data_IF_280257313066
#
_entry.id   IF_280257313066
#
_cell.length_a   1.000
_cell.length_b   1.000
_cell.length_c   1.000
_cell.angle_alpha   90.00
_cell.angle_beta   90.00
_cell.angle_gamma   90.00
#
_symmetry.space_group_name_H-M   'P 1'
#
loop_
_entity.id
_entity.type
_entity.pdbx_description
1 polymer ?
#
# COMPACT_ATOMS: atom_id res chain seq x y z
N UNK A 1 24.25 -21.75 9.29
CA UNK A 1 24.93 -21.81 7.74
C UNK A 1 25.09 -20.33 7.51
N UNK A 2 26.64 -20.51 6.77
CA UNK A 2 27.61 -18.65 6.39
C UNK A 2 26.49 -18.74 5.30
N UNK A 3 25.83 -17.17 5.47
CA UNK A 3 25.10 -16.39 4.61
C UNK A 3 26.19 -16.51 3.16
N UNK A 4 27.17 -16.06 3.42
CA UNK A 4 27.88 -15.97 2.13
C UNK A 4 28.33 -16.90 1.55
N UNK A 5 27.96 -17.97 1.41
CA UNK A 5 27.78 -19.53 0.90
C UNK A 5 26.68 -19.86 -0.81
N UNK A 6 25.61 -18.45 -0.43
CA UNK A 6 24.34 -18.64 -1.08
C UNK A 6 24.48 -17.56 -2.07
N UNK A 7 23.86 -18.38 -3.15
CA UNK A 7 23.70 -17.42 -4.42
C UNK A 7 22.76 -16.42 -4.23
N UNK A 8 23.04 -15.59 -5.23
CA UNK A 8 22.53 -14.58 -5.14
C UNK A 8 20.84 -14.08 -5.17
N UNK A 9 20.89 -14.69 -6.13
CA UNK A 9 19.24 -15.06 -6.88
C UNK A 9 18.66 -16.03 -5.82
N UNK A 10 18.81 -16.43 -4.97
CA UNK A 10 18.03 -16.93 -3.80
C UNK A 10 18.25 -16.15 -2.79
N UNK A 11 18.96 -15.45 -2.20
CA UNK A 11 18.94 -14.13 -1.09
C UNK A 11 17.83 -13.10 -2.01
N UNK A 12 17.78 -12.86 -2.59
CA UNK A 12 16.36 -12.09 -3.71
C UNK A 12 15.59 -12.99 -3.12
N UNK A 13 15.48 -13.69 -3.62
CA UNK A 13 13.86 -14.72 -3.57
C UNK A 13 13.49 -14.36 -1.88
N UNK A 14 14.80 -14.63 -0.49
CA UNK A 14 14.47 -14.39 0.72
C UNK A 14 14.35 -13.27 0.74
N UNK A 15 14.93 -11.94 0.08
CA UNK A 15 14.50 -10.57 0.67
C UNK A 15 13.05 -10.08 0.08
N UNK A 16 12.53 -10.55 -1.17
CA UNK A 16 11.34 -10.38 -1.66
C UNK A 16 10.30 -10.77 -0.64
N UNK A 17 10.27 -11.92 -0.28
CA UNK A 17 9.47 -12.59 1.31
C UNK A 17 9.50 -11.79 2.16
N UNK A 18 10.86 -11.14 2.75
CA UNK A 18 10.66 -10.32 4.11
C UNK A 18 10.16 -9.45 3.72
N UNK A 19 10.54 -8.23 2.59
CA UNK A 19 9.62 -7.72 2.12
C UNK A 19 8.39 -7.31 1.59
N UNK A 20 7.50 -8.58 1.56
CA UNK A 20 6.00 -8.99 1.14
C UNK A 20 5.42 -8.53 2.94
N UNK A 21 5.63 -8.48 3.76
CA UNK A 21 4.72 -7.62 4.74
C UNK A 21 4.60 -6.57 5.08
N UNK A 22 3.23 -5.97 4.77
CA UNK A 22 3.16 -4.88 4.61
C UNK A 22 2.63 -3.52 5.70
N UNK A 23 1.95 -5.18 6.76
CA UNK A 23 2.40 -3.99 7.76
C UNK A 23 3.19 -3.90 8.99
N UNK A 24 4.62 -4.24 8.49
CA UNK A 24 5.70 -4.27 9.11
C UNK A 24 6.38 -2.28 8.62
N UNK A 25 6.23 -1.81 9.77
CA UNK A 25 7.00 -0.57 9.85
C UNK A 25 8.88 -0.71 10.57
N UNK A 26 9.59 -0.20 9.97
CA UNK A 26 11.22 -0.37 9.65
C UNK A 26 11.65 1.42 9.75
N UNK A 27 12.86 1.48 10.18
CA UNK A 27 13.89 2.11 9.89
C UNK A 27 15.06 1.94 8.67
N UNK A 28 14.97 3.17 7.90
CA UNK A 28 16.31 3.28 7.22
C UNK A 28 17.36 3.32 7.98
N UNK A 29 18.66 3.39 7.33
CA UNK A 29 19.88 3.85 7.95
C UNK A 29 20.32 5.36 8.12
N UNK A 30 19.31 6.24 7.63
CA UNK A 30 18.83 7.54 7.96
C UNK A 30 17.82 7.91 9.18
N UNK A 31 17.46 6.70 9.67
CA UNK A 31 16.34 7.04 10.51
C UNK A 31 14.86 7.21 10.06
N UNK A 32 14.75 7.50 8.87
CA UNK A 32 13.21 7.92 8.23
C UNK A 32 12.64 6.27 8.46
N UNK A 33 11.91 6.28 8.90
CA UNK A 33 10.10 5.43 8.85
C UNK A 33 10.27 5.18 7.70
N UNK A 34 10.33 3.93 7.34
CA UNK A 34 9.55 3.06 5.89
C UNK A 34 8.77 1.85 5.82
N UNK A 35 7.78 1.81 5.52
CA UNK A 35 6.98 1.02 5.02
C UNK A 35 6.73 -0.11 4.11
N UNK A 36 7.12 -1.18 3.54
CA UNK A 36 7.12 -1.33 1.85
C UNK A 36 5.87 -2.01 1.71
N UNK A 37 5.08 -0.83 1.24
CA UNK A 37 3.29 -1.82 1.19
C UNK A 37 3.27 -2.21 -0.06
N UNK A 38 3.87 -2.36 -0.74
CA UNK A 38 3.91 -3.53 -1.68
C UNK A 38 5.52 -4.41 -2.61
N UNK A 39 5.89 -5.14 -2.61
CA UNK A 39 7.21 -5.63 -2.75
C UNK A 39 7.82 -5.40 -4.09
N UNK A 40 7.00 -4.90 -5.06
CA UNK A 40 7.52 -4.77 -6.36
C UNK A 40 7.32 -6.54 -7.02
N UNK A 41 8.02 -6.84 -8.30
CA UNK A 41 8.05 -7.45 -8.86
C UNK A 41 9.56 -8.20 -9.31
N UNK A 42 9.75 -9.33 -8.67
CA UNK A 42 11.37 -9.85 -8.60
C UNK A 42 11.33 -9.92 -10.54
N UNK A 43 13.04 -8.80 -10.34
CA UNK A 43 12.97 -8.98 -11.96
C UNK A 43 14.17 -10.52 -12.11
N UNK A 44 13.89 -10.99 -13.25
CA UNK A 44 14.42 -12.17 -13.85
C UNK A 44 15.53 -11.35 -14.81
N UNK A 45 15.52 -10.44 -15.18
CA UNK A 45 16.48 -9.73 -16.40
C UNK A 45 17.18 -8.59 -16.26
N UNK A 46 17.72 -7.75 -16.74
CA UNK A 46 18.82 -6.91 -16.26
C UNK A 46 18.05 -5.90 -15.66
N UNK A 47 18.92 -4.84 -15.27
CA UNK A 47 18.29 -3.83 -14.08
C UNK A 47 18.24 -4.05 -12.74
N UNK A 48 17.56 -3.63 -12.09
CA UNK A 48 17.01 -3.44 -10.36
C UNK A 48 16.71 -5.20 -10.00
N UNK A 49 16.76 -5.29 -9.07
CA UNK A 49 16.06 -6.24 -8.53
C UNK A 49 14.69 -6.69 -8.17
N UNK A 50 14.00 -5.85 -7.72
CA UNK A 50 12.57 -5.31 -7.52
C UNK A 50 12.44 -4.41 -8.36
N UNK A 51 11.30 -4.73 -9.60
CA UNK A 51 10.47 -3.76 -10.15
C UNK A 51 9.02 -3.21 -9.81
N UNK A 52 8.96 -1.84 -9.81
CA UNK A 52 7.63 -1.22 -8.97
C UNK A 52 7.22 -1.73 -7.57
N UNK A 53 8.53 -1.48 -6.76
CA UNK A 53 8.26 -1.89 -5.54
C UNK A 53 7.33 -0.35 -5.27
N UNK A 54 5.99 -0.13 -3.97
CA UNK A 54 6.03 0.53 -3.49
C UNK A 54 5.92 0.89 -2.02
N UNK A 55 6.69 2.39 -1.49
CA UNK A 55 7.01 2.71 0.08
C UNK A 55 6.77 3.53 0.49
N UNK A 56 5.97 3.52 1.92
CA UNK A 56 5.64 4.56 2.76
C UNK A 56 7.04 5.08 3.68
N UNK A 57 7.25 6.26 3.03
CA UNK A 57 8.69 6.95 3.74
C UNK A 57 8.37 8.45 3.59
N UNK A 58 8.40 8.55 5.39
CA UNK A 58 7.74 9.64 6.00
C UNK A 58 6.47 9.82 5.61
N UNK A 59 5.14 8.89 5.55
CA UNK A 59 3.95 9.37 5.52
C UNK A 59 3.78 9.74 3.60
N UNK A 60 4.56 9.53 2.93
CA UNK A 60 4.97 9.97 1.71
C UNK A 60 4.99 8.70 0.76
N UNK A 61 3.96 8.17 -0.03
CA UNK A 61 3.93 7.14 -0.68
C UNK A 61 5.17 7.27 -1.94
N UNK A 62 6.24 6.55 -2.43
CA UNK A 62 7.10 6.65 -3.41
C UNK A 62 6.71 5.59 -4.22
N UNK A 63 6.86 5.12 -5.67
CA UNK A 63 6.68 3.93 -6.37
C UNK A 63 7.70 4.53 -7.17
N UNK A 64 8.98 2.74 -7.46
CA UNK A 64 9.97 2.85 -7.77
C UNK A 64 10.71 2.03 -8.03
N UNK A 65 11.88 1.63 -7.95
CA UNK A 65 12.24 0.07 -8.00
C UNK A 65 13.26 0.07 -6.51
N UNK A 66 13.88 -0.96 -6.77
CA UNK A 66 14.75 -1.46 -5.49
C UNK A 66 15.77 -2.76 -6.04
N UNK A 67 17.13 -2.00 -5.47
CA UNK A 67 18.16 -3.23 -5.78
C UNK A 67 18.82 -4.04 -4.06
N UNK A 68 19.07 -4.79 -4.19
CA UNK A 68 19.42 -5.39 -3.34
C UNK A 68 20.77 -5.96 -3.04
N UNK A 69 22.07 -5.84 -2.19
CA UNK A 69 23.11 -5.92 -2.15
C UNK A 69 23.41 -6.80 -0.71
N UNK A 70 24.41 -7.56 -0.99
CA UNK A 70 25.19 -8.06 0.97
C UNK A 70 25.54 -6.94 1.13
N UNK A 71 26.35 -6.38 0.66
CA UNK A 71 27.03 -4.79 1.13
C UNK A 71 26.81 -3.80 0.63
N UNK A 72 26.45 -2.35 0.66
CA UNK A 72 25.95 -1.38 0.36
C UNK A 72 27.36 -0.71 -0.33
N UNK A 73 28.76 -0.78 -0.11
CA UNK A 73 29.62 -0.15 -1.08
C UNK A 73 29.91 -1.23 -2.73
N UNK A 74 28.90 -2.54 -2.89
CA UNK A 74 28.79 -3.35 -4.06
C UNK A 74 28.12 -2.10 -5.08
N UNK A 75 27.37 -1.72 -4.40
CA UNK A 75 26.41 -0.72 -5.88
C UNK A 75 27.29 -0.14 -6.58
N UNK A 76 28.45 0.49 -5.62
CA UNK A 76 29.93 1.10 -6.76
C UNK A 76 30.88 0.66 -7.25
N UNK A 77 30.78 -0.82 -7.09
CA UNK A 77 31.67 -1.90 -7.62
C UNK A 77 31.03 -2.37 -8.38
N UNK A 78 29.56 -2.50 -8.66
CA UNK A 78 29.17 -2.50 -9.98
C UNK A 78 28.92 -1.50 -10.77
N UNK A 79 29.29 -0.34 -10.64
CA UNK A 79 28.81 1.11 -10.61
C UNK A 79 27.67 1.33 -11.71
N UNK A 80 26.78 0.34 -10.60
CA UNK A 80 25.11 0.66 -10.91
C UNK A 80 24.55 2.18 -11.07
N UNK A 81 25.72 3.57 -10.23
CA UNK A 81 25.25 4.93 -10.07
C UNK A 81 25.61 5.25 -11.66
N UNK A 82 26.31 4.64 -12.50
CA UNK A 82 26.33 5.26 -13.93
C UNK A 82 25.28 4.55 -15.10
N UNK A 83 24.56 3.98 -14.66
CA UNK A 83 23.81 3.34 -15.66
C UNK A 83 22.05 3.55 -15.34
N UNK A 84 21.93 3.99 -16.33
CA UNK A 84 20.82 4.57 -16.75
C UNK A 84 19.20 3.90 -16.20
N UNK A 85 19.42 2.60 -15.95
CA UNK A 85 18.49 1.54 -15.78
C UNK A 85 18.09 1.25 -14.54
N UNK A 86 18.97 2.16 -13.51
CA UNK A 86 18.92 2.26 -12.18
C UNK A 86 18.72 3.30 -11.83
N UNK A 87 18.02 4.39 -12.73
CA UNK A 87 17.85 5.87 -11.90
C UNK A 87 16.77 5.84 -11.57
N UNK A 88 15.43 4.72 -11.33
CA UNK A 88 14.01 4.64 -11.27
C UNK A 88 14.62 4.06 -9.57
N UNK A 89 15.49 3.46 -9.18
CA UNK A 89 15.55 3.08 -8.14
C UNK A 89 15.50 3.66 -6.84
N UNK A 90 14.23 3.79 -5.68
CA UNK A 90 14.34 4.75 -4.81
C UNK A 90 14.69 3.63 -3.12
N UNK A 91 15.31 2.99 -3.10
CA UNK A 91 15.54 2.01 -2.33
C UNK A 91 16.27 0.98 -2.33
N UNK A 92 18.05 0.81 -1.77
CA UNK A 92 18.83 0.01 -1.85
C UNK A 92 18.55 -1.14 -0.26
N UNK A 93 18.22 -2.08 -0.60
CA UNK A 93 18.06 -3.09 0.38
C UNK A 93 19.61 -3.72 0.88
N UNK A 94 20.20 -4.10 1.96
CA UNK A 94 21.42 -4.61 2.25
C UNK A 94 21.23 -5.25 3.51
N UNK A 95 22.66 -6.09 3.58
CA UNK A 95 22.90 -7.29 4.92
C UNK A 95 23.56 -6.38 5.66
N UNK A 96 24.42 -5.66 4.65
CA UNK A 96 25.72 -4.98 5.51
C UNK A 96 25.53 -3.45 4.59
N UNK A 97 25.74 -2.37 6.13
CA UNK A 97 25.96 -0.92 5.69
C UNK A 97 27.51 -0.54 5.40
N UNK A 98 28.31 -0.94 4.70
CA UNK A 98 29.75 -0.77 4.93
C UNK A 98 30.71 0.38 3.95
N UNK A 99 29.60 1.15 3.21
CA UNK A 99 29.80 2.21 2.20
C UNK A 99 29.51 3.76 3.60
N UNK A 100 30.63 4.72 3.51
CA UNK A 100 30.22 5.92 4.21
C UNK A 100 29.72 6.81 2.92
N UNK A 101 29.76 6.46 1.75
CA UNK A 101 29.00 7.00 0.91
C UNK A 101 27.57 7.76 0.58
N UNK A 102 27.70 8.68 -0.13
CA UNK A 102 26.41 9.18 -0.09
C UNK A 102 25.17 8.30 -0.88
N UNK A 103 24.04 8.48 -0.79
CA UNK A 103 23.41 7.62 -1.92
C UNK A 103 22.00 8.30 -2.42
N UNK A 104 21.76 8.60 -3.53
CA UNK A 104 20.39 8.93 -4.31
C UNK A 104 19.05 8.57 -3.58
N UNK A 105 19.23 7.62 -3.08
CA UNK A 105 17.87 6.74 -1.89
C UNK A 105 18.25 6.25 -0.45
N UNK A 106 17.08 5.92 0.02
CA UNK A 106 17.20 5.49 1.24
C UNK A 106 17.92 3.75 1.17
N UNK A 107 18.75 3.58 2.46
CA UNK A 107 18.96 2.25 2.49
C UNK A 107 18.17 1.40 3.40
N UNK A 108 18.10 0.36 3.46
CA UNK A 108 17.08 -0.77 4.30
C UNK A 108 18.12 -1.82 4.51
N UNK A 109 18.66 -1.66 5.87
CA UNK A 109 19.45 -2.71 6.37
C UNK A 109 18.12 -3.90 6.59
N UNK A 110 18.53 -5.33 6.54
CA UNK A 110 17.71 -6.50 6.71
C UNK A 110 18.52 -7.40 7.60
N UNK A 111 18.50 -7.65 8.62
CA UNK A 111 19.21 -8.34 9.47
C UNK A 111 19.24 -10.10 9.17
N UNK A 112 20.74 -10.28 9.25
CA UNK A 112 21.42 -11.69 9.21
C UNK A 112 20.41 -13.02 9.50
N UNK A 113 20.09 -12.92 11.10
CA UNK A 113 19.22 -13.56 11.32
C UNK A 113 17.96 -13.89 10.77
N UNK A 114 16.74 -12.96 10.29
CA UNK A 114 15.78 -12.77 9.43
C UNK A 114 15.96 -13.46 8.34
N UNK A 115 17.03 -13.20 7.36
CA UNK A 115 17.16 -13.96 6.22
C UNK A 115 17.85 -15.09 6.89
N UNK A 116 18.37 -15.71 7.42
CA UNK A 116 18.43 -17.27 8.07
C UNK A 116 17.49 -17.59 8.05
N UNK A 117 16.57 -17.20 9.51
CA UNK A 117 14.80 -17.80 9.55
C UNK A 117 14.32 -18.11 8.15
N UNK A 118 14.28 -17.22 7.05
CA UNK A 118 13.49 -17.31 6.16
C UNK A 118 14.00 -18.41 4.77
N UNK A 119 15.29 -18.20 5.07
CA UNK A 119 16.05 -19.20 4.18
C UNK A 119 15.41 -20.82 4.50
N UNK A 120 15.36 -20.92 5.80
CA UNK A 120 14.91 -22.43 5.56
C UNK A 120 13.49 -22.61 5.38
N UNK A 121 12.52 -21.46 5.75
CA UNK A 121 11.10 -21.53 5.54
C UNK A 121 10.85 -21.73 4.10
N UNK A 122 12.10 -21.39 3.04
CA UNK A 122 11.58 -21.08 1.60
C UNK A 122 12.22 -22.81 1.11
N UNK A 123 13.54 -23.45 2.52
CA UNK A 123 13.42 -25.19 1.78
C UNK A 123 12.78 -25.58 2.02
N UNK A 124 12.15 -25.23 2.70
CA UNK A 124 10.69 -26.45 3.07
C UNK A 124 9.10 -26.30 2.63
N UNK A 125 9.04 -25.30 1.67
CA UNK A 125 7.67 -24.49 0.75
C UNK A 125 8.27 -25.85 -0.33
N UNK A 126 7.54 -26.30 -0.54
CA UNK A 126 7.13 -27.58 -1.90
C UNK A 126 6.42 -26.24 -2.87
N UNK A 127 7.22 -26.58 -4.15
CA UNK A 127 6.63 -25.52 -5.03
C UNK A 127 5.46 -25.87 -5.58
N UNK A 128 4.46 -24.87 -4.62
CA UNK A 128 3.23 -24.76 -5.69
C UNK A 128 3.68 -23.95 -6.43
N UNK A 129 3.55 -23.87 -8.15
CA UNK A 129 3.07 -22.89 -8.85
C UNK A 129 2.05 -22.42 -8.67
N UNK A 130 1.93 -20.87 -8.77
CA UNK A 130 0.45 -20.35 -8.86
C UNK A 130 0.26 -20.32 -10.36
N UNK A 131 -0.39 -20.60 -11.58
CA UNK A 131 -1.01 -20.45 -12.69
C UNK A 131 -1.63 -19.01 -12.12
N UNK A 132 -2.12 -18.21 -11.35
CA UNK A 132 -2.83 -17.71 -10.92
C UNK A 132 -2.32 -16.46 -9.89
N UNK A 133 -2.88 -14.98 -9.87
CA UNK A 133 -2.40 -13.86 -8.84
C UNK A 133 -1.56 -14.29 -7.60
N UNK A 134 -0.72 -13.28 -7.51
CA UNK A 134 -0.19 -14.01 -6.28
C UNK A 134 -0.13 -13.41 -4.97
N UNK A 135 0.25 -13.44 -3.88
CA UNK A 135 -0.32 -12.74 -2.59
C UNK A 135 0.31 -11.09 -2.70
N UNK A 136 1.70 -10.94 -3.47
CA UNK A 136 2.10 -9.78 -3.59
C UNK A 136 1.60 -8.94 -4.37
N UNK A 137 1.36 -9.54 -5.69
CA UNK A 137 0.53 -8.84 -6.96
C UNK A 137 -0.56 -8.62 -6.26
N UNK A 138 -1.40 -9.43 -5.54
CA UNK A 138 -2.50 -8.63 -4.66
C UNK A 138 -2.67 -7.64 -3.64
N UNK A 139 -1.16 -7.55 -3.51
CA UNK A 139 -1.04 -5.74 -2.12
C UNK A 139 -1.02 -4.66 -3.21
N UNK A 140 -0.66 -4.76 -4.73
CA UNK A 140 -0.58 -3.96 -5.52
C UNK A 140 -2.25 -3.38 -6.23
N UNK A 141 -2.82 -4.26 -6.09
CA UNK A 141 -4.10 -4.32 -6.48
C UNK A 141 -5.02 -3.62 -5.26
N UNK A 142 -4.65 -3.92 -3.85
CA UNK A 142 -5.22 -3.48 -2.89
C UNK A 142 -4.55 -1.75 -2.83
N UNK A 143 -3.69 -1.31 -2.91
CA UNK A 143 -3.01 -0.33 -2.99
C UNK A 143 -3.47 0.57 -3.82
N UNK A 144 -3.70 0.44 -5.46
CA UNK A 144 -4.46 0.94 -6.66
C UNK A 144 -5.69 1.24 -6.17
N UNK A 145 -6.51 0.47 -5.51
CA UNK A 145 -7.59 0.69 -5.42
C UNK A 145 -8.29 1.54 -4.35
N UNK A 146 -6.86 1.36 -3.21
CA UNK A 146 -7.18 2.54 -2.02
C UNK A 146 -6.44 4.05 -2.67
N UNK A 147 -5.32 4.22 -3.43
CA UNK A 147 -5.16 5.39 -4.22
C UNK A 147 -6.59 5.55 -5.14
N UNK A 148 -6.83 5.26 -5.77
CA UNK A 148 -7.96 5.32 -6.92
C UNK A 148 -9.06 6.10 -6.13
N UNK A 149 -9.33 5.34 -4.76
CA UNK A 149 -10.56 6.04 -3.97
C UNK A 149 -10.17 7.57 -3.75
N UNK A 150 -8.82 7.51 -3.33
CA UNK A 150 -8.10 8.70 -2.42
C UNK A 150 -8.67 10.00 -3.25
N UNK A 151 -7.81 9.65 -4.43
CA UNK A 151 -7.82 10.36 -5.59
C UNK A 151 -9.49 10.63 -6.23
N UNK A 152 -10.36 9.87 -5.85
CA UNK A 152 -11.96 10.25 -6.00
C UNK A 152 -12.15 11.57 -4.99
N UNK A 153 -11.66 11.00 -4.02
CA UNK A 153 -12.17 11.88 -2.41
C UNK A 153 -11.29 13.48 -2.62
N UNK A 154 -9.88 13.32 -3.10
CA UNK A 154 -9.12 14.49 -3.07
C UNK A 154 -9.98 15.69 -4.18
N UNK A 155 -10.18 14.77 -5.33
CA UNK A 155 -11.03 15.39 -6.19
C UNK A 155 -12.27 16.39 -5.42
N UNK A 156 -13.01 15.84 -5.00
CA UNK A 156 -14.16 16.80 -4.12
C UNK A 156 -13.71 17.49 -3.14
N UNK A 157 -12.55 16.76 -2.21
CA UNK A 157 -12.03 17.84 -1.49
C UNK A 157 -11.11 19.23 -2.08
N UNK A 158 -11.26 19.29 -3.04
CA UNK A 158 -10.46 20.69 -3.88
C UNK A 158 -11.51 21.33 -4.18
N UNK A 159 -12.77 20.74 -4.16
CA UNK A 159 -14.04 21.84 -4.56
C UNK A 159 -15.16 21.98 -3.78
N UNK A 160 -15.19 21.40 -2.80
CA UNK A 160 -16.48 20.82 -1.84
C UNK A 160 -15.81 21.16 -0.04
N UNK A 161 -16.59 21.94 0.67
CA UNK A 161 -16.27 21.57 2.17
C UNK A 161 -16.47 19.71 2.62
N UNK A 162 -15.85 19.40 3.90
CA UNK A 162 -15.43 18.35 4.03
C UNK A 162 -16.99 17.31 4.06
N UNK A 163 -17.75 18.20 4.67
CA UNK A 163 -19.52 17.37 4.46
C UNK A 163 -20.12 17.30 3.71
N UNK A 164 -19.79 17.97 2.64
CA UNK A 164 -20.60 17.42 1.12
C UNK A 164 -19.76 16.74 0.43
N UNK A 165 -18.49 17.01 0.52
CA UNK A 165 -17.50 15.35 0.08
C UNK A 165 -17.84 14.21 0.54
N UNK A 166 -17.90 14.48 1.95
CA UNK A 166 -18.26 13.36 2.51
C UNK A 166 -19.32 12.63 2.19
N UNK A 167 -20.31 13.19 1.95
CA UNK A 167 -22.20 13.14 1.77
C UNK A 167 -21.93 12.32 0.09
N UNK A 168 -21.34 12.77 -0.43
CA UNK A 168 -21.28 12.75 -2.57
C UNK A 168 -20.54 11.34 -2.38
N UNK A 169 -19.26 11.22 -1.92
CA UNK A 169 -18.73 9.73 -1.80
C UNK A 169 -19.67 8.61 -1.25
N UNK A 170 -20.21 9.15 -0.39
CA UNK A 170 -21.35 7.88 0.42
C UNK A 170 -22.56 8.07 -0.51
N UNK A 171 -23.14 8.89 -0.90
CA UNK A 171 -24.03 8.66 -2.08
C UNK A 171 -23.60 8.09 -2.90
N UNK A 172 -22.80 8.31 -4.01
CA UNK A 172 -22.38 7.38 -5.18
C UNK A 172 -21.47 6.04 -4.51
N UNK A 173 -20.96 5.63 -4.00
CA UNK A 173 -20.52 4.77 -2.72
C UNK A 173 -22.06 3.69 -2.71
N UNK A 174 -22.99 4.56 -2.24
CA UNK A 174 -24.77 3.43 -1.69
C UNK A 174 -25.11 3.08 -3.36
N UNK A 175 -25.43 4.41 -3.88
CA UNK A 175 -26.21 4.05 -5.22
C UNK A 175 -25.25 2.60 -5.99
N UNK A 176 -23.79 2.62 -6.15
CA UNK A 176 -23.31 1.35 -6.72
C UNK A 176 -24.09 0.71 -5.85
N UNK A 177 -24.02 0.27 -4.81
CA UNK A 177 -23.48 -0.84 -3.86
C UNK A 177 -24.81 -1.45 -4.08
N UNK A 178 -26.46 -0.49 -4.47
CA UNK A 178 -27.46 -1.07 -3.98
C UNK A 178 -27.65 -1.33 -5.45
N UNK A 179 -27.47 -0.62 -6.81
CA UNK A 179 -27.61 -1.30 -8.10
C UNK A 179 -26.75 -2.67 -8.63
N UNK A 180 -26.01 -2.74 -7.98
CA UNK A 180 -25.25 -4.62 -8.09
C UNK A 180 -25.91 -5.20 -7.05
N UNK A 181 -27.22 -5.24 -6.53
CA UNK A 181 -27.88 -6.37 -5.29
C UNK A 181 -29.43 -7.08 -6.30
N UNK A 182 -29.33 -7.93 -6.86
CA UNK A 182 -30.16 -8.71 -6.94
C UNK A 182 -31.57 -9.07 -5.95
N UNK A 183 -30.99 -9.06 -4.62
CA UNK A 183 -31.84 -8.83 -3.27
C UNK A 183 -31.43 -8.22 -2.31
N UNK A 184 -31.75 -6.58 -2.21
CA UNK A 184 -31.53 -5.82 -1.58
C UNK A 184 -32.16 -5.75 0.25
N UNK A 185 -31.11 -5.92 0.76
CA UNK A 185 -31.27 -5.98 2.29
C UNK A 185 -31.75 -4.20 2.99
N UNK A 186 -31.42 -3.37 2.32
CA UNK A 186 -31.69 -1.94 2.12
C UNK A 186 -32.62 -1.32 1.29
N UNK A 187 -33.79 -0.98 1.90
CA UNK A 187 -34.93 0.07 1.57
C UNK A 187 -34.66 0.88 0.94
N UNK A 188 -34.74 1.46 -0.42
CA UNK A 188 -34.32 3.16 -0.72
C UNK A 188 -34.83 4.18 0.62
N UNK A 189 -35.45 3.66 1.51
CA UNK A 189 -35.86 5.16 2.25
C UNK A 189 -34.80 5.00 3.34
N UNK A 190 -34.40 3.70 3.56
CA UNK A 190 -33.03 3.30 4.92
C UNK A 190 -31.86 4.24 4.07
N UNK A 191 -31.66 3.81 3.01
CA UNK A 191 -30.20 4.33 2.53
C UNK A 191 -30.17 5.54 2.39
N UNK A 192 -32.02 6.51 2.06
CA UNK A 192 -31.77 7.71 2.10
C UNK A 192 -31.45 8.64 3.90
N UNK A 193 -32.47 7.58 4.72
CA UNK A 193 -32.07 7.66 6.22
C UNK A 193 -30.40 7.69 6.71
N UNK A 194 -29.65 6.95 6.16
CA UNK A 194 -28.31 6.35 6.02
C UNK A 194 -27.73 8.15 5.76
N UNK A 195 -27.75 8.47 4.55
CA UNK A 195 -27.28 9.70 4.19
C UNK A 195 -27.75 10.94 4.37
N UNK A 196 -28.80 11.21 5.12
CA UNK A 196 -29.00 11.95 5.74
C UNK A 196 -28.78 12.56 7.15
N UNK A 197 -27.83 11.25 7.68
CA UNK A 197 -27.06 11.10 8.99
C UNK A 197 -26.26 10.71 8.56
N UNK A 198 -25.16 10.47 7.90
CA UNK A 198 -23.49 10.52 8.32
C UNK A 198 -22.85 11.52 8.80
N UNK A 199 -23.45 13.10 8.43
CA UNK A 199 -22.73 13.86 8.82
C UNK A 199 -22.63 13.93 10.29
N UNK A 200 -23.50 13.39 10.81
CA UNK A 200 -23.61 13.18 12.24
C UNK A 200 -23.13 12.24 13.22
N UNK A 201 -22.40 11.75 12.52
CA UNK A 201 -21.65 10.74 12.50
C UNK A 201 -20.53 10.38 13.35
N UNK A 202 -20.42 9.54 14.62
CA UNK A 202 -18.97 9.60 14.95
C UNK A 202 -17.78 9.37 13.59
N UNK A 203 -18.33 8.93 12.40
CA UNK A 203 -16.92 8.48 11.36
C UNK A 203 -16.52 10.30 10.95
N UNK A 204 -17.65 11.08 10.69
CA UNK A 204 -17.44 11.95 10.16
C UNK A 204 -16.87 13.06 11.08
N UNK A 205 -17.12 12.76 12.58
CA UNK A 205 -15.96 13.71 13.56
C UNK A 205 -14.56 13.53 13.57
N UNK A 206 -14.41 12.11 12.94
CA UNK A 206 -13.22 11.38 13.08
C UNK A 206 -12.73 12.40 11.88
N UNK A 207 -13.21 12.41 10.75
CA UNK A 207 -12.86 13.21 9.82
C UNK A 207 -12.45 14.67 9.88
N UNK A 208 -13.22 15.60 10.63
CA UNK A 208 -13.07 16.27 11.44
C UNK A 208 -12.16 16.68 11.99
N UNK A 209 -12.13 16.08 13.02
CA UNK A 209 -10.47 16.03 14.23
C UNK A 209 -9.57 15.90 13.25
N UNK A 210 -9.30 15.10 12.08
CA UNK A 210 -8.08 15.04 10.91
C UNK A 210 -7.87 15.66 10.89
N UNK A 211 -9.10 16.90 9.96
CA UNK A 211 -8.73 18.03 9.37
C UNK A 211 -8.18 19.33 10.44
N UNK A 212 -8.38 19.22 11.67
CA UNK A 212 -8.01 20.08 12.46
C UNK A 212 -6.26 19.82 13.12
N UNK A 213 -6.01 18.49 12.79
CA UNK A 213 -4.86 18.32 13.34
C UNK A 213 -5.43 17.73 14.75
N UNK A 214 -6.35 17.62 14.98
CA UNK A 214 -6.36 16.70 16.72
C UNK A 214 -5.49 15.22 16.69
N UNK A 215 -4.89 15.78 17.58
CA UNK A 215 -3.81 14.68 18.13
C UNK A 215 -5.10 13.38 18.37
N UNK A 216 -4.98 12.05 17.88
CA UNK A 216 -5.36 11.11 18.40
C UNK A 216 -4.77 9.82 18.34
N UNK A 217 -5.15 8.52 18.64
CA UNK A 217 -4.64 7.59 18.57
C UNK A 217 -5.70 6.67 17.33
N UNK A 218 -5.10 7.02 16.13
CA UNK A 218 -5.47 7.01 14.90
C UNK A 218 -6.27 5.05 14.41
N UNK A 219 -5.27 4.64 15.09
CA UNK A 219 -5.19 2.68 15.20
C UNK A 219 -6.56 2.77 15.91
N UNK A 220 -6.50 3.24 16.91
CA UNK A 220 -7.64 3.09 17.72
C UNK A 220 -9.20 3.01 17.27
N UNK A 221 -9.00 4.55 16.99
CA UNK A 221 -10.03 5.43 16.22
C UNK A 221 -10.75 4.37 15.28
N UNK A 222 -10.32 4.08 14.58
CA UNK A 222 -10.22 3.21 13.07
C UNK A 222 -10.83 2.15 13.40
N UNK A 223 -10.44 1.48 14.56
CA UNK A 223 -11.38 -0.25 14.76
C UNK A 223 -12.36 0.36 16.05
N UNK A 224 -12.52 1.48 16.39
CA UNK A 224 -13.76 2.18 17.32
C UNK A 224 -15.12 2.37 15.92
N UNK A 225 -14.49 2.81 14.83
CA UNK A 225 -15.62 3.39 14.01
C UNK A 225 -15.88 1.91 13.30
N UNK A 226 -15.37 0.77 13.49
CA UNK A 226 -15.96 -0.53 12.65
C UNK A 226 -17.19 -1.57 13.84
N UNK A 227 -16.92 -0.02 14.87
CA UNK A 227 -18.03 -0.99 15.69
C UNK A 227 -19.19 -0.10 15.97
N UNK A 228 -19.02 0.80 15.84
CA UNK A 228 -20.53 2.35 16.10
C UNK A 228 -21.23 2.71 15.09
N UNK A 229 -22.72 2.82 15.07
CA UNK A 229 -23.31 2.69 13.59
C UNK A 229 -23.16 4.48 13.30
N UNK A 230 -22.74 4.29 12.03
CA UNK A 230 -23.26 5.31 11.28
C UNK A 230 -24.70 6.10 11.83
N UNK A 231 -25.58 5.45 11.27
CA UNK A 231 -26.64 5.56 11.44
C UNK A 231 -27.91 4.25 11.83
N UNK A 232 -28.27 3.53 10.71
CA UNK A 232 -29.20 2.51 10.58
C UNK A 232 -28.42 1.36 9.38
N UNK A 233 -27.31 1.37 9.40
CA UNK A 233 -27.13 0.42 8.58
C UNK A 233 -26.19 -0.74 9.47
N UNK A 234 -26.44 -2.17 8.37
CA UNK A 234 -25.46 -3.46 9.42
C UNK A 234 -24.09 -3.40 9.38
N UNK A 235 -23.37 -4.40 10.65
CA UNK A 235 -21.56 -4.15 10.24
C UNK A 235 -21.13 -4.35 9.02
N UNK A 236 -21.24 -5.23 7.86
CA UNK A 236 -21.01 -5.45 6.71
C UNK A 236 -21.04 -3.96 5.69
N UNK A 237 -22.22 -3.40 5.89
CA UNK A 237 -22.35 -2.20 5.03
C UNK A 237 -21.15 -1.23 5.96
N UNK A 238 -21.36 -0.94 7.25
CA UNK A 238 -20.63 -0.33 7.85
C UNK A 238 -19.10 -0.05 7.53
N UNK A 239 -18.82 -1.63 7.21
CA UNK A 239 -16.94 -1.75 6.89
C UNK A 239 -16.85 -1.23 5.52
N UNK A 240 -17.70 -1.35 4.66
CA UNK A 240 -18.08 -1.16 3.16
C UNK A 240 -17.41 0.41 3.14
N UNK A 241 -18.25 1.36 4.12
CA UNK A 241 -18.51 2.55 3.79
C UNK A 241 -17.35 3.09 3.96
N UNK A 242 -16.85 2.13 5.26
CA UNK A 242 -15.24 2.69 6.19
C UNK A 242 -14.12 2.21 5.27
N UNK A 243 -14.08 1.58 4.63
CA UNK A 243 -12.96 1.25 3.44
C UNK A 243 -13.16 2.02 2.74
N UNK A 244 -14.35 2.47 1.52
CA UNK A 244 -14.83 3.04 0.38
C UNK A 244 -14.89 4.17 0.27
N UNK A 245 -15.15 5.55 1.69
CA UNK A 245 -15.57 6.86 1.72
C UNK A 245 -14.63 7.38 3.01
N UNK A 246 -14.86 6.78 4.01
CA UNK A 246 -14.29 7.52 5.40
C UNK A 246 -12.47 7.45 5.63
N UNK A 247 -12.00 5.99 4.93
CA UNK A 247 -10.27 6.04 4.85
C UNK A 247 -9.86 6.46 3.57
N UNK A 248 -10.30 6.69 2.58
CA UNK A 248 -10.00 7.44 1.47
C UNK A 248 -10.21 9.06 1.94
N UNK A 249 -10.56 9.58 2.25
CA UNK A 249 -10.94 11.21 2.78
C UNK A 249 -9.81 11.40 3.86
N UNK A 250 -9.64 9.90 5.00
CA UNK A 250 -9.03 10.16 6.03
C UNK A 250 -7.32 10.50 5.67
N UNK A 251 -6.82 9.43 4.47
CA UNK A 251 -5.53 9.45 4.26
C UNK A 251 -5.86 11.10 2.99
N UNK A 252 -6.29 11.68 2.76
CA UNK A 252 -6.39 13.08 1.91
C UNK A 252 -6.00 14.27 2.88
N UNK A 253 -6.69 13.89 4.01
CA UNK A 253 -6.55 14.93 5.48
C UNK A 253 -5.12 14.68 6.34
N UNK A 254 -5.13 13.72 6.08
CA UNK A 254 -4.28 12.99 7.45
C UNK A 254 -2.61 13.65 7.18
N UNK A 255 -1.97 14.15 7.97
CA UNK A 255 -0.55 14.54 8.49
C UNK A 255 0.34 13.74 8.18
N UNK A 256 1.81 13.65 8.25
CA UNK A 256 2.65 12.46 8.12
C UNK A 256 2.11 11.49 8.79
N UNK A 257 2.26 11.73 10.44
CA UNK A 257 2.15 10.36 12.09
C UNK A 257 0.71 9.91 11.14
N UNK A 258 -0.55 10.60 11.10
CA UNK A 258 -1.57 9.71 10.89
C UNK A 258 -1.99 8.71 9.52
N UNK A 259 -1.10 9.53 8.57
CA UNK A 259 -1.39 8.38 7.46
C UNK A 259 -0.37 7.58 7.60
N UNK A 260 0.70 7.28 8.31
CA UNK A 260 1.52 6.08 8.63
C UNK A 260 0.61 5.46 9.38
N UNK A 261 -0.13 5.75 10.16
CA UNK A 261 -1.25 4.72 11.05
C UNK A 261 -2.53 4.07 10.10
N UNK A 262 -3.08 5.21 8.97
CA UNK A 262 -3.87 4.34 8.20
C UNK A 262 -3.40 3.54 7.16
N UNK A 263 -2.62 3.87 7.03
CA UNK A 263 -2.10 2.63 6.04
C UNK A 263 -1.62 1.34 6.91
N UNK A 264 -1.03 1.06 8.07
CA UNK A 264 -0.80 0.48 9.03
C UNK A 264 -2.14 0.02 9.29
N UNK A 265 -3.45 0.42 9.50
CA UNK A 265 -4.84 -0.21 9.64
C UNK A 265 -5.15 -0.71 8.71
N UNK A 266 -4.49 -0.13 7.58
CA UNK A 266 -5.23 -0.63 6.15
C UNK A 266 -5.11 -2.09 6.08
N UNK A 267 -3.51 -2.29 6.30
CA UNK A 267 -2.47 -3.59 6.13
C UNK A 267 -3.09 -4.72 7.14
N UNK A 268 -3.49 -4.25 8.32
CA UNK A 268 -3.41 -4.62 9.23
C UNK A 268 -4.71 -5.49 9.54
N UNK A 269 -5.60 -4.59 9.52
CA UNK A 269 -6.98 -5.32 9.75
C UNK A 269 -7.96 -6.55 9.48
N UNK A 270 -8.22 -7.00 10.02
CA UNK A 270 -9.36 -8.37 10.00
C UNK A 270 -10.47 -8.31 9.02
N UNK A 271 -10.51 -9.22 8.40
CA UNK A 271 -12.00 -9.08 7.31
C UNK A 271 -13.34 -9.92 8.56
N UNK A 272 -14.21 -9.37 8.38
CA UNK A 272 -15.54 -9.88 9.02
C UNK A 272 -15.70 -11.27 9.11
N UNK A 273 -16.01 -10.94 7.44
CA UNK A 273 -16.65 -12.11 6.38
C UNK A 273 -16.31 -12.61 5.19
N UNK A 274 -16.01 -13.68 4.61
CA UNK A 274 -15.27 -13.95 3.56
C UNK A 274 -16.30 -13.80 2.56
N UNK A 275 -16.15 -13.35 1.34
CA UNK A 275 -16.76 -12.78 0.22
C UNK A 275 -16.68 -15.02 -0.21
N UNK A 276 -18.02 -15.30 -0.81
CA UNK A 276 -18.19 -16.11 -1.20
C UNK A 276 -18.16 -16.26 -2.58
N UNK A 277 -18.07 -15.51 -3.65
CA UNK A 277 -17.79 -15.20 -4.90
C UNK A 277 -15.84 -15.22 -4.74
N UNK A 278 -15.53 -14.42 -3.82
CA UNK A 278 -13.80 -14.29 -3.81
C UNK A 278 -13.25 -15.59 -3.58
N UNK A 279 -14.08 -16.39 -2.84
CA UNK A 279 -13.67 -18.08 -2.44
C UNK A 279 -13.10 -19.15 -3.31
N UNK A 280 -14.40 -18.82 -4.46
CA UNK A 280 -14.70 -19.50 -5.50
C UNK A 280 -14.00 -18.98 -6.42
N UNK A 281 -13.37 -18.25 -6.49
CA UNK A 281 -12.47 -17.65 -7.81
C UNK A 281 -10.77 -17.52 -7.55
N UNK A 282 -10.57 -17.23 -6.09
CA UNK A 282 -9.02 -17.40 -5.45
C UNK A 282 -9.31 -18.32 -4.55
N UNK A 283 -9.42 -19.85 -4.70
CA UNK A 283 -9.34 -21.21 -3.77
C UNK A 283 -8.41 -21.00 -2.71
N UNK A 284 -6.90 -20.63 -3.63
CA UNK A 284 -5.16 -20.61 -2.67
C UNK A 284 -5.23 -19.07 -1.82
N UNK A 285 -5.78 -18.01 -2.34
CA UNK A 285 -5.73 -16.93 -1.64
C UNK A 285 -5.94 -16.80 -0.29
N UNK A 286 -5.97 -16.38 1.25
CA UNK A 286 -5.97 -16.13 1.58
C UNK A 286 -7.55 -15.03 2.12
N UNK A 287 -8.48 -14.94 2.60
CA UNK A 287 -9.03 -13.35 2.63
C UNK A 287 -9.23 -13.32 4.07
N UNK A 288 -8.59 -13.34 4.91
CA UNK A 288 -8.01 -12.76 6.49
C UNK A 288 -7.92 -11.94 6.92
N UNK A 289 -7.23 -10.52 5.82
CA UNK A 289 -7.82 -9.23 5.83
C UNK A 289 -8.19 -8.68 4.81
N UNK A 290 -8.81 -7.54 5.40
CA UNK A 290 -9.39 -6.43 4.43
C UNK A 290 -8.70 -6.10 2.97
N UNK A 291 -7.57 -5.65 3.10
CA UNK A 291 -6.69 -5.22 1.84
C UNK A 291 -6.70 -6.87 0.89
N UNK A 292 -6.68 -7.96 1.33
CA UNK A 292 -6.75 -9.09 0.41
C UNK A 292 -7.99 -9.30 -0.23
N UNK A 293 -8.94 -8.91 0.29
CA UNK A 293 -10.50 -8.66 -0.65
C UNK A 293 -10.78 -7.29 -1.65
N UNK A 294 -10.05 -6.56 -1.06
CA UNK A 294 -9.88 -4.87 -1.70
C UNK A 294 -8.95 -5.46 -2.97
N UNK A 295 -8.30 -5.48 -2.95
CA UNK A 295 -7.35 -5.97 -3.74
C UNK A 295 -7.73 -7.09 -4.65
N UNK A 296 -8.49 -7.97 -3.92
CA UNK A 296 -9.22 -8.97 -5.21
C UNK A 296 -10.40 -8.86 -5.85
N UNK A 297 -10.98 -7.47 -5.59
CA UNK A 297 -12.21 -6.95 -5.76
C UNK A 297 -11.51 -6.21 -7.12
N UNK A 298 -10.86 -5.78 -6.96
CA UNK A 298 -9.51 -4.77 -7.57
C UNK A 298 -9.03 -5.16 -8.95
N UNK A 299 -8.50 -6.37 -9.03
CA UNK A 299 -8.65 -7.13 -9.54
C UNK A 299 -9.32 -8.17 -10.74
N UNK A 300 -10.52 -8.42 -10.11
CA UNK A 300 -11.53 -8.76 -10.61
C UNK A 300 -12.15 -7.61 -11.88
N UNK A 301 -11.81 -6.61 -11.21
CA UNK A 301 -12.49 -5.08 -11.72
C UNK A 301 -11.42 -4.94 -13.25
N UNK A 302 -10.13 -5.11 -12.71
CA UNK A 302 -9.08 -5.27 -13.81
C UNK A 302 -9.22 -6.32 -14.76
N UNK A 303 -8.88 -7.61 -15.05
CA UNK A 303 -8.62 -8.58 -15.50
C UNK A 303 -10.10 -8.76 -16.16
N UNK A 304 -11.40 -7.84 -15.71
CA UNK A 304 -12.42 -7.64 -16.90
C UNK A 304 -11.54 -6.94 -18.67
N UNK A 305 -10.62 -6.74 -18.44
CA UNK A 305 -9.86 -5.93 -19.64
C UNK A 305 -8.09 -5.89 -19.62
N UNK A 306 -7.26 -6.73 -20.21
CA UNK A 306 -5.92 -6.86 -20.23
C UNK A 306 -4.82 -6.31 -18.64
N UNK A 307 -4.51 -7.33 -18.50
CA UNK A 307 -3.27 -7.21 -17.22
C UNK A 307 -2.54 -6.10 -17.44
N UNK A 308 -2.71 -5.03 -16.52
CA UNK A 308 -1.97 -3.87 -16.32
C UNK A 308 -0.69 -4.10 -15.54
N UNK A 309 0.35 -3.51 -15.46
CA UNK A 309 1.23 -3.42 -14.61
C UNK A 309 1.15 -2.36 -13.55
N UNK A 310 1.16 -2.88 -12.28
CA UNK A 310 1.10 -1.88 -11.43
C UNK A 310 1.67 -0.03 -11.44
N UNK A 311 2.54 0.36 -12.56
CA UNK A 311 3.22 1.33 -13.14
C UNK A 311 2.42 1.88 -14.30
N UNK A 312 1.51 0.93 -14.69
CA UNK A 312 0.80 1.72 -15.82
C UNK A 312 -0.93 1.84 -15.77
N UNK A 313 -1.07 1.12 -14.54
CA UNK A 313 -2.44 1.49 -13.85
C UNK A 313 -2.15 3.19 -12.98
N UNK A 314 -1.11 3.07 -12.40
CA UNK A 314 -0.35 4.63 -11.75
C UNK A 314 -0.35 5.55 -12.94
N UNK A 315 0.14 5.47 -13.85
CA UNK A 315 0.24 6.21 -14.65
C UNK A 315 -1.11 6.72 -15.79
N UNK A 316 -2.01 5.54 -15.50
CA UNK A 316 -3.43 5.76 -16.34
C UNK A 316 -4.02 6.24 -15.43
N UNK A 317 -4.28 6.42 -13.94
CA UNK A 317 -4.75 6.88 -13.26
C UNK A 317 -4.65 8.11 -12.75
N UNK A 318 -3.33 8.92 -13.06
CA UNK A 318 -2.84 10.02 -12.64
C UNK A 318 -2.93 10.18 -11.41
N UNK A 319 -2.40 9.52 -10.58
CA UNK A 319 -2.24 9.85 -8.80
C UNK A 319 -1.33 11.09 -8.42
N UNK A 320 0.05 10.98 -9.10
CA UNK A 320 1.09 12.38 -8.98
C UNK A 320 0.21 13.28 -9.37
N UNK A 321 -0.62 13.67 -10.21
CA UNK A 321 -1.09 14.50 -10.20
C UNK A 321 -2.27 15.66 -9.06
N UNK A 322 -3.29 14.35 -8.40
CA UNK A 322 -4.01 14.12 -7.53
C UNK A 322 -3.78 14.82 -6.22
N UNK A 323 -2.80 13.71 -5.87
CA UNK A 323 -2.37 13.01 -4.45
C UNK A 323 -0.91 13.59 -3.89
N UNK A 324 -0.96 14.57 -3.72
CA UNK A 324 0.41 15.58 -2.86
C UNK A 324 0.94 14.63 -1.96
N UNK A 325 1.07 13.22 -1.50
CA UNK A 325 1.59 12.62 -0.59
C UNK A 325 1.57 11.65 -1.59
N UNK A 326 1.45 11.19 -2.99
CA UNK A 326 2.03 10.62 -3.85
C UNK A 326 3.55 10.83 -4.89
N UNK A 327 3.82 10.08 -5.12
CA UNK A 327 5.38 10.58 -6.04
C UNK A 327 5.97 9.22 -6.92
N UNK A 328 6.32 9.44 -8.09
CA UNK A 328 6.90 8.45 -8.85
C UNK A 328 8.37 8.63 -8.93
N UNK A 329 9.21 7.71 -9.40
CA UNK A 329 10.75 7.70 -9.41
C UNK A 329 11.59 8.52 -9.27
N UNK A 330 11.32 9.18 -7.94
CA UNK A 330 12.86 9.92 -6.80
C UNK A 330 12.33 9.74 -5.54
N UNK A 331 13.36 9.56 -5.31
CA UNK A 331 13.87 9.52 -3.77
C UNK A 331 13.48 10.64 -3.41
N UNK A 332 13.28 11.12 -1.86
CA UNK A 332 13.15 12.17 -1.46
C UNK A 332 14.23 13.43 -1.31
N UNK A 333 15.42 12.57 -1.01
CA UNK A 333 16.79 12.94 -0.92
C UNK A 333 17.14 14.23 -2.05
N UNK A 334 16.87 15.18 -1.48
CA UNK A 334 17.31 16.39 -2.40
C UNK A 334 18.15 16.17 -3.70
N UNK A 335 18.62 16.77 -5.05
CA UNK A 335 19.40 16.55 -6.20
C UNK A 335 20.66 16.22 -5.29
N UNK A 336 21.49 15.48 -5.95
CA UNK A 336 23.06 15.24 -5.97
C UNK A 336 23.65 16.50 -6.16
N UNK A 337 24.41 17.24 -5.14
CA UNK A 337 26.03 17.95 -5.80
C UNK A 337 26.69 16.96 -5.84
N UNK A 338 27.03 16.32 -6.92
CA UNK A 338 28.74 15.52 -6.91
C UNK A 338 29.90 17.07 -6.22
N UNK A 339 30.46 16.73 -5.66
CA UNK A 339 31.22 17.39 -4.90
C UNK A 339 32.16 16.82 -5.80
N UNK A 340 33.14 17.24 -7.34
CA UNK A 340 33.97 16.57 -7.90
C UNK A 340 35.00 17.41 -7.02
N UNK A 341 35.81 17.21 -5.99
CA UNK A 341 37.16 17.07 -5.51
C UNK A 341 38.07 16.13 -6.21
N UNK A 342 38.97 17.03 -6.97
CA UNK A 342 40.27 16.38 -7.95
C UNK A 342 41.05 16.83 -6.79
#
# INVERSE_FOLDING_TARGET
MIIEKFNEKKLQKVIHKIISEPSLIRATVSGKRIQIVSPGRLNVHEGPDFLSIAILLEGTLIVGDAEFHKKSSDWFLHSHHNQDSYKSVILHIVMENDASDSFPFEILIIDNNEVKKNLLILDNESVKKPDILSIEELQDYALIRLLRKASEAQKLLNNLSLDNAFLILCKNYLERYFSRRKRPVYSPARLQYILNNITSSQSYHFLEDLASGTSMKISEKMFSLLKIKLADEGASLRREIILNCVLPIAICLADTESRISLFLWFWSTPSLVQYGMLRRRFPDIPQNFLWQQQGMLEYLKEYGGKGSLVADAIREYGFAEVLGFYKIGKSPLEDYKINNHI
#
